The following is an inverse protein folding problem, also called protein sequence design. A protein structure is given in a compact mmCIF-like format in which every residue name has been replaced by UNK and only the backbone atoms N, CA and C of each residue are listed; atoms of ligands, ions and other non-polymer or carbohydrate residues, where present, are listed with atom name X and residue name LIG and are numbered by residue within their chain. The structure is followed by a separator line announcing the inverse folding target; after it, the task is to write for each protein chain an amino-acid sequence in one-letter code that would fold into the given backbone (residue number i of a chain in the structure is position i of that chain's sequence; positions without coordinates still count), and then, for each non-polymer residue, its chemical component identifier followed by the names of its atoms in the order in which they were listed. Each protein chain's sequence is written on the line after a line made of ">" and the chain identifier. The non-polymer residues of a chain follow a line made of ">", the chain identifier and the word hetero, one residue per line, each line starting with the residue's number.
data_IF_131666372988
#
_entry.id   IF_131666372988
#
_cell.length_a   1.000
_cell.length_b   1.000
_cell.length_c   1.000
_cell.angle_alpha   90.00
_cell.angle_beta   90.00
_cell.angle_gamma   90.00
#
_symmetry.space_group_name_H-M   'P 1'
#
loop_
_entity.id
_entity.type
_entity.pdbx_description
1 polymer ?
#
# COMPACT_ATOMS: atom_id res chain seq x y z
N UNK A 1 -3.91 0.54 -9.49
CA UNK A 1 -4.28 -1.12 -8.96
C UNK A 1 -4.29 -1.92 -7.95
N UNK A 2 -3.92 -1.34 -6.39
CA UNK A 2 -4.24 -1.75 -5.51
C UNK A 2 -6.26 -1.74 -5.41
N UNK A 3 -6.61 -0.36 -5.25
CA UNK A 3 -7.95 -0.40 -5.06
C UNK A 3 -8.74 -1.36 -6.34
N UNK A 4 -8.06 -1.21 -7.37
CA UNK A 4 -8.89 -1.78 -8.61
C UNK A 4 -9.17 -2.96 -9.03
N UNK A 5 -8.66 -3.69 -8.50
CA UNK A 5 -7.91 -5.19 -8.33
C UNK A 5 -8.12 -6.32 -7.92
N UNK A 6 -9.49 -7.07 -7.61
CA UNK A 6 -10.05 -8.44 -5.89
C UNK A 6 -8.67 -8.36 -5.34
N UNK A 7 -8.06 -9.38 -6.34
CA UNK A 7 -7.02 -10.40 -6.04
C UNK A 7 -5.66 -8.83 -5.60
N UNK A 8 -5.53 -8.35 -6.35
CA UNK A 8 -4.03 -7.71 -5.73
C UNK A 8 -4.60 -6.83 -4.43
N UNK A 9 -5.66 -6.55 -4.19
CA UNK A 9 -6.57 -5.51 -2.75
C UNK A 9 -6.22 -6.76 -1.80
N UNK A 10 -6.58 -8.18 -2.29
CA UNK A 10 -6.60 -9.05 -1.33
C UNK A 10 -4.97 -9.08 -1.00
N UNK A 11 -4.26 -9.29 -1.81
CA UNK A 11 -2.64 -9.92 -1.61
C UNK A 11 -2.15 -8.73 -0.84
N UNK A 12 -2.17 -7.14 -0.89
CA UNK A 12 -2.21 -6.14 0.26
C UNK A 12 -2.49 -6.42 1.55
N UNK A 13 -3.81 -6.82 1.58
CA UNK A 13 -4.46 -7.12 2.56
C UNK A 13 -3.99 -8.02 3.53
N UNK A 14 -3.89 -9.37 3.06
CA UNK A 14 -3.70 -10.40 3.80
C UNK A 14 -2.08 -10.99 4.00
N UNK A 15 -1.30 -10.12 3.07
CA UNK A 15 0.21 -11.09 3.48
C UNK A 15 0.77 -10.12 4.06
N UNK A 16 1.75 -10.25 4.79
CA UNK A 16 2.11 -9.45 5.44
C UNK A 16 3.80 -9.47 4.88
N UNK A 17 4.32 -8.57 5.83
CA UNK A 17 5.20 -8.02 4.91
C UNK A 17 6.65 -8.75 5.86
N UNK A 18 8.12 -9.43 5.10
CA UNK A 18 8.88 -10.02 6.27
C UNK A 18 8.58 -11.39 6.44
N UNK A 19 7.26 -12.04 5.50
CA UNK A 19 6.67 -13.45 5.75
C UNK A 19 7.04 -14.06 4.49
N UNK A 20 7.41 -15.55 4.50
CA UNK A 20 7.49 -16.12 2.88
C UNK A 20 5.79 -16.72 3.17
N UNK A 21 5.06 -16.85 2.26
CA UNK A 21 4.00 -17.59 1.44
C UNK A 21 4.16 -18.36 0.46
N UNK A 22 4.04 -19.86 0.85
CA UNK A 22 3.84 -20.90 -0.33
C UNK A 22 2.42 -20.98 -1.28
N UNK A 23 2.79 -20.94 -2.22
CA UNK A 23 1.03 -21.31 -3.39
C UNK A 23 0.26 -21.89 -2.63
N UNK A 24 0.58 -23.01 -1.00
CA UNK A 24 -0.72 -23.83 -1.15
C UNK A 24 -1.27 -22.83 0.27
N UNK A 25 -0.45 -22.06 1.17
CA UNK A 25 -0.84 -21.03 2.03
C UNK A 25 -1.45 -20.39 1.47
N UNK A 26 -0.88 -19.70 0.09
CA UNK A 26 -1.96 -18.47 -0.22
C UNK A 26 -3.36 -18.95 -1.07
N UNK A 27 -3.29 -19.99 -1.49
CA UNK A 27 -4.45 -20.93 -1.89
C UNK A 27 -5.59 -20.98 -1.02
N UNK A 28 -4.94 -21.69 0.32
CA UNK A 28 -5.98 -21.60 1.57
C UNK A 28 -6.14 -20.70 2.24
N UNK A 29 -5.28 -19.27 2.21
CA UNK A 29 -5.82 -18.30 3.10
C UNK A 29 -6.65 -17.35 1.82
N UNK A 30 -7.13 -17.73 0.47
CA UNK A 30 -8.11 -17.15 -0.33
C UNK A 30 -9.62 -17.75 -0.40
N UNK A 31 -9.29 -18.56 0.74
CA UNK A 31 -11.16 -19.98 1.27
C UNK A 31 -11.86 -19.99 -0.31
N UNK A 32 -12.55 -20.58 0.41
CA UNK A 32 -13.71 -21.05 -0.80
C UNK A 32 -14.51 -20.87 -0.92
N UNK A 33 -14.92 -19.36 -0.87
CA UNK A 33 -15.63 -18.81 -1.83
C UNK A 33 -15.91 -18.63 -3.04
N UNK A 34 -14.85 -18.91 -4.03
CA UNK A 34 -14.74 -19.27 -5.33
C UNK A 34 -14.15 -20.68 -5.92
N UNK A 35 -14.75 -20.94 -6.71
CA UNK A 35 -14.17 -22.40 -7.12
C UNK A 35 -12.46 -22.34 -8.01
N UNK A 36 -12.25 -23.41 -7.52
CA UNK A 36 -10.78 -23.84 -7.25
C UNK A 36 -9.89 -23.26 -8.21
N UNK A 37 -10.46 -23.64 -9.52
CA UNK A 37 -9.86 -22.96 -10.58
C UNK A 37 -10.02 -21.96 -10.87
N UNK A 38 -11.09 -20.85 -11.01
CA UNK A 38 -10.76 -19.44 -10.69
C UNK A 38 -9.80 -18.65 -9.58
N UNK A 39 -9.81 -19.50 -8.09
CA UNK A 39 -8.74 -19.25 -7.30
C UNK A 39 -7.50 -19.40 -7.96
N UNK A 40 -6.93 -20.51 -8.69
CA UNK A 40 -5.91 -20.97 -9.16
C UNK A 40 -5.11 -19.93 -9.89
N UNK A 41 -6.54 -19.26 -11.07
CA UNK A 41 -6.17 -18.11 -12.14
C UNK A 41 -5.57 -17.04 -11.88
N UNK A 42 -6.00 -16.79 -10.35
CA UNK A 42 -6.09 -15.48 -10.10
C UNK A 42 -5.06 -15.54 -9.04
N UNK A 43 -4.27 -16.31 -8.41
CA UNK A 43 -3.12 -16.28 -7.80
C UNK A 43 -1.64 -16.04 -9.12
N UNK A 44 -2.00 -17.40 -10.02
CA UNK A 44 -1.13 -17.42 -10.80
C UNK A 44 -0.88 -15.58 -11.93
N UNK A 45 -2.09 -15.23 -12.11
CA UNK A 45 -2.51 -13.69 -12.46
C UNK A 45 -1.08 -12.44 -11.58
N UNK A 46 -1.58 -12.73 -10.39
CA UNK A 46 -1.21 -12.16 -9.30
C UNK A 46 0.38 -12.53 -9.42
N UNK A 47 1.29 -13.29 -9.26
CA UNK A 47 2.33 -14.17 -9.21
C UNK A 47 2.67 -13.81 -10.60
N UNK A 48 2.22 -13.73 -11.76
CA UNK A 48 3.10 -13.62 -13.24
C UNK A 48 3.33 -11.80 -13.36
N UNK A 49 2.04 -10.66 -12.52
CA UNK A 49 2.48 -9.69 -12.70
C UNK A 49 3.62 -9.21 -11.37
N UNK A 50 3.93 -9.81 -10.41
CA UNK A 50 4.88 -9.76 -9.42
C UNK A 50 6.35 -9.96 -9.72
N UNK A 51 6.35 -11.33 -10.92
CA UNK A 51 7.37 -11.47 -11.25
C UNK A 51 8.00 -10.70 -12.22
N UNK A 52 6.70 -10.44 -13.56
CA UNK A 52 7.08 -9.88 -14.52
C UNK A 52 7.27 -8.09 -14.12
N UNK A 53 7.03 -7.83 -13.22
CA UNK A 53 7.05 -6.43 -13.40
C UNK A 53 8.21 -5.45 -12.44
N UNK A 54 8.47 -4.86 -12.18
CA UNK A 54 9.69 -4.01 -11.63
C UNK A 54 8.94 -3.99 -10.40
N UNK A 55 7.97 -3.57 -10.22
CA UNK A 55 7.18 -3.48 -8.60
C UNK A 55 8.20 -4.38 -7.47
N UNK A 56 8.35 -6.16 -7.99
CA UNK A 56 9.07 -6.77 -7.07
C UNK A 56 9.70 -6.07 -6.43
N UNK A 57 10.82 -5.63 -7.35
CA UNK A 57 12.16 -5.13 -7.00
C UNK A 57 12.15 -3.45 -6.22
N UNK A 58 11.66 -3.03 -7.16
CA UNK A 58 11.83 -1.40 -6.58
C UNK A 58 10.55 -1.16 -5.88
N UNK A 59 9.80 -1.64 -5.43
CA UNK A 59 8.51 -1.21 -4.17
C UNK A 59 8.45 -2.63 -3.04
N UNK A 60 9.59 -3.29 -3.04
CA UNK A 60 9.51 -4.54 -2.88
C UNK A 60 8.58 -5.52 -2.39
N UNK A 61 7.53 -5.27 -3.66
CA UNK A 61 5.89 -5.86 -3.60
C UNK A 61 6.19 -7.60 -4.03
N UNK A 62 6.82 -8.50 -3.30
CA UNK A 62 7.04 -9.70 -3.43
C UNK A 62 8.50 -9.91 -4.24
N UNK A 63 9.18 -10.69 -3.20
CA UNK A 63 10.35 -11.44 -4.07
C UNK A 63 10.01 -12.96 -4.28
N UNK A 64 10.38 -13.57 -4.99
CA UNK A 64 9.41 -14.63 -6.11
C UNK A 64 10.56 -15.82 -5.76
N UNK A 65 10.59 -16.76 -4.70
CA UNK A 65 10.98 -18.33 -5.00
C UNK A 65 10.56 -18.96 -6.18
N UNK A 66 11.84 -19.19 -6.88
CA UNK A 66 11.54 -20.36 -8.32
C UNK A 66 11.86 -21.70 -8.51
N UNK A 67 10.80 -22.51 -8.77
CA UNK A 67 11.11 -23.61 -8.97
C UNK A 67 11.16 -23.78 -10.40
N UNK A 68 11.99 -24.24 -10.76
CA UNK A 68 12.43 -23.88 -13.11
C UNK A 68 11.55 -22.62 -13.31
N UNK A 69 10.53 -22.79 -14.08
CA UNK A 69 9.75 -21.44 -14.24
C UNK A 69 8.50 -21.32 -13.44
N UNK A 70 7.79 -22.22 -12.31
CA UNK A 70 7.07 -21.72 -11.79
C UNK A 70 7.57 -21.09 -10.18
N UNK A 71 6.47 -19.75 -9.91
CA UNK A 71 6.42 -19.46 -8.49
C UNK A 71 6.01 -19.99 -7.22
N UNK A 72 6.68 -20.91 -6.15
CA UNK A 72 6.76 -21.69 -5.29
C UNK A 72 6.36 -20.80 -4.38
N UNK A 73 6.83 -19.47 -3.83
CA UNK A 73 6.60 -18.53 -2.63
C UNK A 73 6.97 -17.33 -3.23
N UNK A 74 6.67 -16.24 -2.27
CA UNK A 74 6.28 -14.96 -2.37
C UNK A 74 6.84 -14.45 -1.20
N UNK A 75 7.80 -13.41 -0.63
CA UNK A 75 8.14 -12.57 0.41
C UNK A 75 7.89 -11.16 0.05
N UNK A 76 6.92 -10.79 0.75
CA UNK A 76 7.54 -9.17 0.69
C UNK A 76 8.19 -8.35 1.66
N UNK A 77 8.95 -7.36 1.21
CA UNK A 77 9.62 -6.84 2.19
C UNK A 77 9.54 -4.99 2.18
N UNK A 78 8.91 -4.44 1.15
CA UNK A 78 8.15 -3.35 1.49
C UNK A 78 9.51 -2.12 0.58
N UNK A 79 9.23 -1.31 0.43
CA UNK A 79 9.90 0.10 0.02
C UNK A 79 10.73 0.55 0.48
N UNK A 80 11.90 0.42 0.48
CA UNK A 80 13.11 0.82 0.96
C UNK A 80 13.01 2.51 1.15
N UNK A 81 13.29 3.26 -0.13
CA UNK A 81 12.98 4.65 0.08
C UNK A 81 12.19 5.15 -0.86
N UNK A 82 11.00 5.30 0.04
CA UNK A 82 9.56 5.50 -0.74
C UNK A 82 9.95 7.09 -1.28
N UNK A 83 9.05 7.50 -2.31
CA UNK A 83 9.06 8.44 -3.37
C UNK A 83 8.05 9.53 -2.63
N UNK A 84 8.40 10.51 -2.48
CA UNK A 84 7.53 11.97 -1.00
C UNK A 84 6.56 12.25 -2.15
N UNK A 85 6.45 12.30 -3.36
CA UNK A 85 4.76 12.58 -4.14
C UNK A 85 3.85 11.74 -4.20
N UNK A 86 4.64 9.87 -4.48
CA UNK A 86 4.08 8.83 -4.58
C UNK A 86 3.31 8.73 -2.85
N UNK A 87 4.07 8.88 -1.97
CA UNK A 87 2.85 8.95 -0.38
C UNK A 87 1.96 9.65 -0.55
N UNK A 88 2.41 11.18 -1.19
CA UNK A 88 1.41 12.43 -1.16
C UNK A 88 0.24 11.82 -1.83
N UNK A 89 0.45 11.09 -3.03
CA UNK A 89 -0.51 10.48 -3.73
C UNK A 89 -1.62 9.46 -3.09
N UNK A 90 -0.71 8.58 -2.10
CA UNK A 90 -1.46 7.73 -1.81
C UNK A 90 -2.13 7.99 -0.64
N UNK A 91 -1.68 9.57 0.41
CA UNK A 91 -2.58 9.80 1.03
C UNK A 91 -3.63 10.36 0.39
N UNK A 92 -3.97 10.73 -0.61
CA UNK A 92 -5.08 11.98 -1.03
C UNK A 92 -5.95 10.62 -1.51
N UNK A 93 -5.79 9.42 -2.18
CA UNK A 93 -6.16 7.85 -2.02
C UNK A 93 -6.88 7.63 -1.05
N UNK A 94 -6.11 7.90 -0.14
CA UNK A 94 -6.80 7.03 1.53
C UNK A 94 -7.46 7.79 1.54
N UNK A 95 -7.70 9.60 1.74
CA UNK A 95 -8.54 10.64 2.00
C UNK A 95 -9.79 9.92 1.08
N UNK A 96 -9.79 9.70 -0.06
CA UNK A 96 -11.48 9.67 -1.00
C UNK A 96 -11.75 8.70 -0.55
N UNK A 97 -11.15 7.49 -0.30
CA UNK A 97 -11.24 6.11 0.10
C UNK A 97 -11.81 5.98 1.48
N UNK A 98 -11.36 7.30 2.57
CA UNK A 98 -12.10 7.53 3.64
C UNK A 98 -13.35 8.24 4.23
N UNK A 99 -14.28 8.39 3.04
CA UNK A 99 -15.38 9.10 3.10
C UNK A 99 -15.14 10.63 2.54
N UNK A 100 -14.38 11.11 2.19
CA UNK A 100 -13.47 12.31 2.47
C UNK A 100 -13.54 13.14 3.65
N UNK A 101 -12.29 12.00 4.70
CA UNK A 101 -11.45 12.74 5.79
C UNK A 101 -10.31 13.18 5.03
N UNK A 102 -9.98 14.39 4.82
CA UNK A 102 -8.95 14.96 4.37
C UNK A 102 -8.41 15.45 5.91
N UNK A 103 -8.52 15.11 6.97
CA UNK A 103 -8.01 15.53 8.56
C UNK A 103 -8.05 13.82 9.15
N UNK A 104 -6.28 13.22 9.59
CA UNK A 104 -6.27 12.36 10.20
C UNK A 104 -4.90 12.15 11.15
N UNK A 105 -4.70 11.54 12.15
CA UNK A 105 -3.28 11.67 12.71
C UNK A 105 -2.84 10.35 11.55
N UNK A 106 -0.99 10.23 12.32
CA UNK A 106 -0.61 9.32 11.95
C UNK A 106 -0.79 8.10 12.27
N UNK A 107 -1.19 8.18 13.34
CA UNK A 107 -1.59 6.63 13.98
C UNK A 107 -2.79 6.70 13.38
N UNK A 108 -3.64 6.87 13.07
CA UNK A 108 -5.13 6.51 12.35
C UNK A 108 -4.64 6.04 11.02
N UNK A 109 -3.68 6.86 10.39
CA UNK A 109 -3.09 6.06 8.94
C UNK A 109 -2.36 4.68 9.11
N UNK A 110 -1.69 4.54 10.12
CA UNK A 110 -0.83 3.47 10.00
C UNK A 110 -2.01 2.38 10.97
N UNK A 111 -3.18 2.74 11.41
CA UNK A 111 -4.10 1.53 11.94
C UNK A 111 -5.03 1.19 10.45
N UNK A 112 -4.08 0.03 10.19
CA UNK A 112 -4.97 -0.56 9.04
C UNK A 112 -6.04 -1.70 9.76
N UNK A 113 -7.18 -1.71 8.91
CA UNK A 113 -8.36 -3.01 8.94
C UNK A 113 -8.78 -3.49 8.32
N UNK A 114 -9.22 -4.66 7.87
CA UNK A 114 -9.88 -5.49 7.22
C UNK A 114 -11.27 -4.34 6.79
N UNK A 115 -12.09 -3.99 7.78
CA UNK A 115 -13.21 -3.59 7.28
C UNK A 115 -13.13 -2.07 6.37
N UNK A 116 -12.22 -1.42 6.68
CA UNK A 116 -11.42 -0.30 6.19
C UNK A 116 -11.32 -0.28 4.57
N UNK A 117 -12.18 0.42 3.99
CA UNK A 117 -11.65 0.34 2.84
C UNK A 117 -10.70 1.26 1.73
N UNK A 118 -10.36 2.40 2.50
CA UNK A 118 -9.19 2.86 2.44
C UNK A 118 -7.79 1.74 3.27
N UNK A 119 -6.57 2.00 2.58
CA UNK A 119 -5.36 1.42 2.37
C UNK A 119 -4.72 2.18 2.38
N UNK A 120 -3.96 2.23 3.48
CA UNK A 120 -2.47 3.66 3.90
C UNK A 120 -1.30 2.81 3.07
N UNK A 121 -0.43 4.05 3.11
CA UNK A 121 0.88 3.51 2.78
C UNK A 121 1.56 2.36 3.21
N UNK A 122 1.42 2.40 4.72
CA UNK A 122 1.93 0.89 5.42
C UNK A 122 1.46 -0.05 4.37
N UNK A 123 0.24 -0.18 4.33
CA UNK A 123 -0.45 -1.57 4.11
C UNK A 123 0.03 -1.73 2.64
N UNK A 124 -0.07 -0.64 1.81
CA UNK A 124 0.70 -0.55 0.05
C UNK A 124 1.84 -1.36 -0.10
N UNK A 125 2.55 -0.50 0.56
CA UNK A 125 4.51 -0.41 0.55
C UNK A 125 5.21 -0.76 1.43
N UNK A 126 4.66 -1.70 2.85
CA UNK A 126 5.16 -1.56 3.94
C UNK A 126 6.14 -0.39 4.41
N UNK A 127 5.49 0.89 4.48
CA UNK A 127 6.92 1.97 5.11
C UNK A 127 6.09 1.75 6.84
N UNK A 128 7.10 1.95 7.38
CA UNK A 128 6.67 2.76 8.85
C UNK A 128 6.59 3.75 9.13
N UNK A 129 6.41 3.53 10.34
CA UNK A 129 5.99 5.30 11.19
C UNK A 129 7.34 6.20 11.24
N UNK A 130 8.63 5.20 11.40
CA UNK A 130 10.16 6.12 10.89
C UNK A 130 10.37 6.30 9.60
N UNK A 131 9.98 5.60 8.42
CA UNK A 131 9.65 6.24 7.34
C UNK A 131 8.93 7.33 6.93
N UNK A 132 7.32 7.18 7.10
CA UNK A 132 6.51 8.30 6.67
C UNK A 132 6.62 9.44 7.17
N UNK A 133 6.65 9.04 8.54
CA UNK A 133 7.04 10.78 9.96
C UNK A 133 7.53 11.46 9.02
N UNK A 134 9.27 11.95 8.65
CA UNK A 134 9.88 12.35 8.01
C UNK A 134 9.57 12.78 6.59
N UNK A 135 8.80 11.61 5.91
CA UNK A 135 8.14 11.90 3.76
C UNK A 135 7.14 12.76 4.43
N UNK A 136 5.99 13.05 5.54
CA UNK A 136 4.99 13.81 6.08
C UNK A 136 5.77 15.22 6.04
N UNK A 137 6.46 15.14 7.00
CA UNK A 137 7.29 16.43 7.12
C UNK A 137 7.63 17.42 6.01
N UNK A 138 8.49 16.49 5.24
CA UNK A 138 9.24 17.06 3.76
C UNK A 138 7.90 18.00 2.95
N UNK A 139 7.00 16.68 2.97
CA UNK A 139 5.76 16.99 1.59
C UNK A 139 4.70 18.43 2.19
N UNK A 140 4.98 18.58 3.75
CA UNK A 140 4.02 19.66 4.39
C UNK A 140 4.99 21.09 4.42
N UNK A 141 6.42 20.88 4.15
CA UNK A 141 7.22 22.17 3.82
C UNK A 141 7.51 22.55 2.24
N UNK A 142 7.20 21.63 1.43
CA UNK A 142 7.86 21.89 -0.08
C UNK A 142 6.51 21.65 -0.58
N UNK A 143 5.80 20.90 -0.58
CA UNK A 143 3.72 21.35 -0.95
C UNK A 143 2.92 21.76 -0.03
N UNK A 144 3.20 22.90 0.52
CA UNK A 144 2.21 23.35 1.54
C UNK A 144 0.93 24.07 1.42
N UNK A 145 0.75 23.95 -0.40
CA UNK A 145 -0.69 23.75 -1.03
C UNK A 145 -1.66 22.29 -0.91
N UNK A 146 -0.78 21.28 -0.73
CA UNK A 146 -1.48 19.95 -1.01
C UNK A 146 -1.52 19.74 0.73
N UNK A 147 -0.87 19.56 1.36
CA UNK A 147 -0.60 19.53 3.05
C UNK A 147 -0.03 20.23 3.88
N UNK A 148 -1.11 20.18 5.17
CA UNK A 148 -0.33 20.72 6.06
C UNK A 148 -0.37 20.26 7.21
N UNK A 149 0.75 19.77 8.44
CA UNK A 149 1.17 18.92 9.35
C UNK A 149 1.04 19.64 10.66
N UNK A 150 0.24 19.59 11.95
CA UNK A 150 0.74 19.98 13.34
C UNK A 150 0.99 18.64 14.33
N UNK A 151 2.54 18.69 14.38
CA UNK A 151 3.27 18.42 15.41
C UNK A 151 3.78 18.59 16.69
N UNK A 152 2.50 18.14 17.63
CA UNK A 152 2.50 18.25 19.12
C UNK A 152 3.58 17.73 20.21
N UNK A 153 4.38 18.21 19.80
CA UNK A 153 5.81 17.50 20.62
C UNK A 153 6.29 15.99 20.54
N UNK A 154 5.69 15.49 19.29
CA UNK A 154 5.39 13.70 19.17
C UNK A 154 4.31 13.33 19.81
N UNK A 155 3.23 14.04 20.56
CA UNK A 155 2.09 13.21 21.18
C UNK A 155 1.12 13.23 20.33
N UNK A 156 0.54 14.62 19.05
CA UNK A 156 0.01 14.27 18.37
C UNK A 156 0.59 14.78 16.91
N UNK A 157 0.09 14.20 15.84
CA UNK A 157 0.75 14.41 14.58
C UNK A 157 0.01 14.24 13.78
N UNK A 158 -1.11 15.30 13.85
CA UNK A 158 -2.43 15.58 12.90
C UNK A 158 -1.78 16.11 11.38
N UNK A 159 -2.73 15.55 10.36
CA UNK A 159 -2.25 15.61 9.25
C UNK A 159 -3.61 16.05 8.41
N UNK A 160 -2.98 17.32 7.94
CA UNK A 160 -4.81 17.84 6.96
C UNK A 160 -4.06 17.95 5.30
N UNK A 161 -5.06 17.38 4.66
CA UNK A 161 -5.15 17.57 3.09
C UNK A 161 -5.43 18.73 3.08
N UNK A 162 -5.50 19.76 1.65
CA UNK A 162 -6.05 20.50 1.38
C UNK A 162 -7.42 19.90 0.10
N UNK A 163 -9.00 19.82 1.07
CA UNK A 163 -10.11 19.60 0.76
C UNK A 163 -9.91 19.72 -1.05
N UNK A 164 -10.05 20.95 -1.79
CA UNK A 164 -9.88 21.59 -2.66
C UNK A 164 -8.54 20.84 -4.06
N UNK A 165 -8.29 19.61 -3.38
CA UNK A 165 -7.06 19.00 -3.91
C UNK A 165 -7.22 17.43 -3.97
N UNK A 166 -6.89 16.68 -5.05
CA UNK A 166 -6.99 15.29 -5.25
C UNK A 166 -5.81 14.85 -5.38
N UNK A 167 -6.08 12.99 -5.46
CA UNK A 167 -5.08 12.37 -5.90
C UNK A 167 -4.43 12.63 -7.50
N UNK A 168 -5.48 13.30 -8.47
CA UNK A 168 -5.34 13.81 -9.43
C UNK A 168 -4.38 14.80 -9.52
N UNK A 169 -4.93 15.89 -8.78
CA UNK A 169 -3.52 16.86 -8.98
C UNK A 169 -2.57 16.60 -8.46
N UNK A 170 -2.21 15.21 -7.71
CA UNK A 170 -0.86 15.14 -7.16
C UNK A 170 -0.15 14.57 -8.44
N UNK A 171 -0.84 13.76 -9.27
CA UNK A 171 -0.05 13.32 -11.02
C UNK A 171 0.74 14.36 -11.41
N UNK A 172 0.08 15.43 -11.75
CA UNK A 172 0.61 16.91 -12.61
C UNK A 172 2.05 17.29 -11.66
N UNK A 173 1.84 16.67 -10.86
CA UNK A 173 3.40 17.17 -10.07
C UNK A 173 4.57 15.91 -10.50
N UNK A 174 4.62 14.75 -11.43
CA UNK A 174 5.08 13.84 -10.98
C UNK A 174 5.72 13.57 -12.71
#
# INVERSE_FOLDING_TARGET
>A
MAYASPIVAWYIRRLEYDFTYSNDSMMIMLGDGLKERTRRNALSSLKDTIKSSPISRLLGQGKCEMKGKQVISITKTGWQEPEPLVILYCLYLFAEHSDGLYSFTLSELLDDSDEREAMSPKLIFGTDRDTLLPIIQGLANDHSNFIQVDFNKGIMENIFLVRDKSSSDVIDLI
#
